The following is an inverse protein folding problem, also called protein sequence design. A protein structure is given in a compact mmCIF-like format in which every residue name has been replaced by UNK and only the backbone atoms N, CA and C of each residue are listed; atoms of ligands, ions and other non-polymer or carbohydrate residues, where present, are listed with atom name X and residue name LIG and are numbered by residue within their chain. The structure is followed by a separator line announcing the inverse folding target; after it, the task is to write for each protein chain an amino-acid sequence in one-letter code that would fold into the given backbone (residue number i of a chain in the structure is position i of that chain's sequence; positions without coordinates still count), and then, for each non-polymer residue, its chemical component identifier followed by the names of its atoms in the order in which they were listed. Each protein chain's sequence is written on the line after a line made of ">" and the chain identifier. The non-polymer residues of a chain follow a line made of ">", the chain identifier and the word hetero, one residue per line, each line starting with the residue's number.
data_IF_943613026450
#
_entry.id   IF_943613026450
#
_cell.length_a   1.000
_cell.length_b   1.000
_cell.length_c   1.000
_cell.angle_alpha   90.00
_cell.angle_beta   90.00
_cell.angle_gamma   90.00
#
_symmetry.space_group_name_H-M   'P 1'
#
loop_
_entity.id
_entity.type
_entity.pdbx_description
1 polymer ?
#
# COMPACT_ATOMS: atom_id res chain seq x y z
N UNK A 1 8.24 37.87 18.99
CA UNK A 1 8.42 36.18 18.63
C UNK A 1 6.98 35.57 17.87
N UNK A 2 7.32 35.36 17.18
CA UNK A 2 5.99 34.49 16.55
C UNK A 2 6.64 32.84 17.09
N UNK A 3 5.57 32.54 17.49
CA UNK A 3 5.57 30.78 17.78
C UNK A 3 5.81 30.39 16.57
N UNK A 4 6.42 29.65 15.96
CA UNK A 4 6.65 28.82 14.84
C UNK A 4 5.51 27.35 15.25
N UNK A 5 4.23 27.59 14.79
CA UNK A 5 3.50 26.62 14.84
C UNK A 5 3.99 26.06 13.73
N UNK A 6 4.24 24.17 14.18
CA UNK A 6 4.92 23.14 13.63
C UNK A 6 3.80 22.70 12.90
N UNK A 7 3.05 23.56 11.76
CA UNK A 7 2.43 22.67 10.69
C UNK A 7 2.62 21.31 10.46
N UNK A 8 2.20 19.91 11.09
CA UNK A 8 2.23 18.87 11.48
C UNK A 8 2.10 18.48 9.37
N UNK A 9 2.88 17.87 8.86
CA UNK A 9 2.58 17.80 7.53
C UNK A 9 1.69 16.66 7.35
N UNK A 10 1.17 16.65 6.64
CA UNK A 10 -0.16 15.43 6.17
C UNK A 10 0.55 14.45 5.36
N UNK A 11 -0.07 13.13 4.99
CA UNK A 11 0.71 11.94 4.49
C UNK A 11 1.01 12.64 2.88
N UNK A 12 0.02 12.92 2.19
CA UNK A 12 0.04 13.80 1.09
C UNK A 12 1.01 14.55 0.50
N UNK A 13 1.73 15.41 1.87
CA UNK A 13 2.43 16.62 1.95
C UNK A 13 3.84 15.81 2.34
N UNK A 14 3.88 15.12 3.20
CA UNK A 14 4.72 14.31 2.94
C UNK A 14 5.42 13.54 2.12
N UNK A 15 4.83 12.59 1.11
CA UNK A 15 5.16 12.05 0.15
C UNK A 15 5.54 12.80 -1.05
N UNK A 16 5.09 14.48 -1.35
CA UNK A 16 5.40 15.38 -2.23
C UNK A 16 6.79 15.88 -1.65
N UNK A 17 7.01 16.02 -0.69
CA UNK A 17 8.02 16.92 0.20
C UNK A 17 9.35 15.93 0.03
N UNK A 18 9.00 14.45 -0.64
CA UNK A 18 9.57 13.16 -0.40
C UNK A 18 10.56 13.12 1.08
N UNK A 19 10.06 13.08 1.83
CA UNK A 19 10.00 12.50 3.51
C UNK A 19 10.60 11.13 3.76
N UNK A 20 11.40 10.79 4.19
CA UNK A 20 11.61 9.61 5.18
C UNK A 20 11.06 9.57 6.55
N UNK A 21 10.61 7.93 7.00
CA UNK A 21 10.09 7.99 7.89
C UNK A 21 9.02 7.49 8.34
N UNK A 22 7.84 8.05 7.23
CA UNK A 22 6.27 7.89 6.84
C UNK A 22 5.97 6.15 7.45
N UNK A 23 5.15 6.44 8.19
CA UNK A 23 4.86 5.19 8.71
C UNK A 23 2.86 4.57 8.38
N UNK A 24 3.35 3.69 7.81
CA UNK A 24 1.54 3.34 7.61
C UNK A 24 1.02 2.13 8.03
N UNK A 25 0.09 1.82 7.71
CA UNK A 25 -0.55 0.80 8.41
C UNK A 25 -1.30 -0.36 7.17
N UNK A 26 -1.33 -1.40 6.72
CA UNK A 26 -1.81 -2.01 5.78
C UNK A 26 -3.66 -2.68 5.87
N UNK A 27 -4.24 -2.30 5.76
CA UNK A 27 -5.66 -2.58 5.62
C UNK A 27 -6.00 -3.84 4.45
N UNK A 28 -6.67 -5.13 4.66
CA UNK A 28 -7.27 -5.81 3.98
C UNK A 28 -8.96 -5.31 4.33
N UNK A 29 -10.06 -4.89 3.10
CA UNK A 29 -11.26 -4.59 3.30
C UNK A 29 -11.64 -5.78 3.51
N UNK A 30 -13.17 -5.88 4.41
CA UNK A 30 -13.49 -7.01 5.15
C UNK A 30 -14.20 -7.81 3.61
N UNK A 31 -14.81 -9.00 3.78
CA UNK A 31 -15.41 -9.86 2.85
C UNK A 31 -16.70 -9.10 2.32
N UNK A 32 -17.24 -9.20 1.08
CA UNK A 32 -18.26 -8.17 0.73
C UNK A 32 -19.88 -8.94 0.80
N UNK A 33 -19.38 -10.46 1.45
CA UNK A 33 -20.70 -11.14 2.18
C UNK A 33 -20.76 -10.95 3.51
N UNK A 34 -20.29 -9.65 3.97
CA UNK A 34 -20.44 -9.39 6.00
C UNK A 34 -21.82 -8.34 5.58
N UNK A 35 -22.87 -8.48 6.74
CA UNK A 35 -23.47 -7.26 6.95
C UNK A 35 -22.80 -6.06 7.32
N UNK A 36 -23.84 -4.98 7.13
CA UNK A 36 -23.33 -3.32 7.31
C UNK A 36 -22.82 -3.63 8.69
N UNK A 37 -23.88 -4.08 9.53
CA UNK A 37 -23.36 -4.02 11.12
C UNK A 37 -22.24 -4.64 11.29
N UNK A 38 -21.46 -5.87 10.80
CA UNK A 38 -20.54 -6.55 10.77
C UNK A 38 -19.59 -6.17 10.38
N UNK A 39 -19.63 -5.44 9.31
CA UNK A 39 -18.30 -4.31 8.50
C UNK A 39 -18.11 -3.17 9.60
N UNK A 40 -19.05 -2.70 10.01
CA UNK A 40 -18.98 -1.06 10.96
C UNK A 40 -18.15 -1.73 12.15
N UNK A 41 -18.72 -2.92 12.52
CA UNK A 41 -17.93 -3.43 13.73
C UNK A 41 -16.41 -3.87 13.88
N UNK A 42 -16.08 -4.69 12.53
CA UNK A 42 -14.70 -5.00 12.44
C UNK A 42 -13.83 -3.37 11.61
N UNK A 43 -14.53 -2.43 10.88
CA UNK A 43 -14.08 -1.46 11.29
C UNK A 43 -13.77 -1.13 12.19
N UNK A 44 -14.75 -0.80 13.40
CA UNK A 44 -14.07 0.08 14.99
C UNK A 44 -13.06 -0.86 15.40
N UNK A 45 -13.49 -2.23 15.21
CA UNK A 45 -11.72 -3.36 16.25
C UNK A 45 -10.93 -2.85 15.18
N UNK A 46 -10.28 -2.58 14.17
CA UNK A 46 -9.66 -1.85 13.48
C UNK A 46 -8.95 -0.40 14.00
N UNK A 47 -9.78 0.05 14.11
CA UNK A 47 -9.16 1.66 14.33
C UNK A 47 -8.79 1.69 15.74
N UNK A 48 -9.28 1.06 16.28
CA UNK A 48 -9.29 1.04 18.12
C UNK A 48 -7.78 0.45 18.27
N UNK A 49 -7.43 -0.74 17.71
CA UNK A 49 -6.37 -0.86 17.66
C UNK A 49 -4.92 0.10 17.31
N UNK A 50 -5.13 0.74 16.51
CA UNK A 50 -4.67 1.86 15.80
C UNK A 50 -4.43 3.40 17.01
N UNK A 51 -5.89 3.63 17.67
CA UNK A 51 -5.77 4.61 18.54
C UNK A 51 -4.63 5.06 19.42
N UNK A 52 -3.63 4.56 20.23
CA UNK A 52 -2.27 4.88 20.83
C UNK A 52 -1.58 5.17 20.04
N UNK A 53 -0.94 4.51 18.50
CA UNK A 53 -0.04 4.75 17.51
C UNK A 53 -0.26 5.76 16.73
N UNK A 54 0.74 6.77 16.50
CA UNK A 54 0.68 7.68 15.77
C UNK A 54 1.18 7.33 14.24
N UNK A 55 0.57 6.99 13.64
CA UNK A 55 1.14 6.53 11.97
C UNK A 55 0.45 7.87 11.12
N UNK A 56 0.97 7.66 10.25
CA UNK A 56 0.99 8.59 8.69
C UNK A 56 -0.26 8.64 7.97
N UNK A 57 -0.63 7.13 7.88
CA UNK A 57 -1.94 7.11 7.13
C UNK A 57 -2.32 5.51 7.15
N UNK A 58 -3.16 5.05 5.99
CA UNK A 58 -3.65 3.73 6.11
C UNK A 58 -3.10 3.18 4.70
N UNK A 59 -2.67 2.12 4.25
CA UNK A 59 -2.99 1.19 3.14
C UNK A 59 -4.45 0.52 2.94
N UNK A 60 -5.24 0.87 1.57
CA UNK A 60 -6.74 -0.14 2.00
C UNK A 60 -5.97 -1.29 0.55
N UNK A 61 -5.75 -2.50 0.59
CA UNK A 61 -5.78 -3.21 -0.41
C UNK A 61 -7.03 -3.41 -1.31
N UNK A 62 -6.74 -3.29 -2.60
CA UNK A 62 -7.71 -4.00 -3.68
C UNK A 62 -7.20 -5.38 -3.92
N UNK A 63 -8.04 -6.31 -3.39
CA UNK A 63 -7.32 -7.68 -3.70
C UNK A 63 -8.06 -8.14 -5.07
N UNK A 64 -7.08 -8.90 -5.69
CA UNK A 64 -7.10 -9.49 -6.97
C UNK A 64 -7.22 -11.31 -7.07
N UNK A 65 -8.10 -12.11 -7.53
CA UNK A 65 -8.10 -13.36 -7.68
C UNK A 65 -6.53 -13.73 -8.57
N UNK A 66 -5.51 -13.93 -7.47
CA UNK A 66 -3.92 -14.45 -8.12
C UNK A 66 -4.15 -16.14 -8.32
N UNK A 67 -5.25 -16.23 -8.68
CA UNK A 67 -5.10 -18.11 -8.66
C UNK A 67 -4.98 -18.66 -9.89
N UNK A 68 -4.97 -17.98 -11.11
CA UNK A 68 -3.74 -17.90 -11.91
C UNK A 68 -2.41 -17.83 -12.02
N UNK A 69 -2.37 -17.29 -11.43
CA UNK A 69 -0.39 -17.18 -11.06
C UNK A 69 0.10 -17.80 -10.84
N UNK A 70 -0.29 -19.25 -9.82
CA UNK A 70 0.11 -20.43 -9.18
C UNK A 70 -0.94 -21.39 -9.58
N UNK A 71 -0.39 -22.82 -9.94
CA UNK A 71 -0.67 -23.55 -10.25
C UNK A 71 -1.19 -24.54 -9.07
N UNK A 72 -0.49 -24.19 -7.64
CA UNK A 72 -0.82 -24.69 -6.68
C UNK A 72 -2.13 -24.31 -6.25
N UNK A 73 -2.74 -25.33 -5.41
CA UNK A 73 -4.35 -24.75 -4.33
C UNK A 73 -3.64 -23.44 -3.43
N UNK A 74 -4.63 -21.91 -3.54
CA UNK A 74 -4.29 -21.53 -2.48
C UNK A 74 -5.01 -22.05 -1.11
N UNK A 75 -3.78 -21.82 -0.27
CA UNK A 75 -4.02 -22.30 1.54
C UNK A 75 -5.25 -21.69 1.68
N UNK A 76 -5.66 -20.02 1.27
CA UNK A 76 -7.08 -19.93 1.47
C UNK A 76 -7.75 -19.76 0.49
N UNK A 77 -9.23 -19.46 0.46
CA UNK A 77 -9.97 -19.88 -0.76
C UNK A 77 -9.72 -18.09 -0.81
N UNK A 78 -10.10 -17.52 -1.78
CA UNK A 78 -10.71 -16.22 -2.56
C UNK A 78 -12.15 -15.50 -1.56
N UNK A 79 -12.09 -14.70 -1.78
CA UNK A 79 -13.17 -13.57 -1.58
C UNK A 79 -13.11 -12.61 -1.70
N UNK A 80 -14.05 -12.50 -2.87
CA UNK A 80 -14.52 -10.41 -2.72
C UNK A 80 -14.61 -9.91 -1.53
N UNK A 81 -13.67 -8.78 -1.79
CA UNK A 81 -14.11 -7.94 -0.42
C UNK A 81 -14.71 -6.70 -0.94
N UNK A 82 -14.57 -5.67 0.35
CA UNK A 82 -15.53 -3.98 -0.53
C UNK A 82 -14.37 -3.61 -0.71
N UNK A 83 -15.18 -2.59 -2.30
CA UNK A 83 -14.04 -1.61 -2.45
C UNK A 83 -12.72 -0.78 -1.73
N UNK A 84 -11.87 -0.71 -1.85
CA UNK A 84 -10.66 -0.02 -0.78
C UNK A 84 -11.38 1.32 -0.65
N UNK A 85 -11.91 2.50 -1.55
CA UNK A 85 -12.46 3.40 -1.40
C UNK A 85 -13.56 3.58 -0.47
N UNK A 86 -14.44 2.55 -0.83
CA UNK A 86 -15.65 2.86 -0.27
C UNK A 86 -15.52 2.21 1.40
N UNK A 87 -14.53 1.55 1.64
CA UNK A 87 -14.66 0.79 2.93
C UNK A 87 -13.50 1.63 3.65
N UNK A 88 -12.91 2.75 3.44
CA UNK A 88 -11.82 3.70 3.76
C UNK A 88 -12.91 4.91 3.85
N UNK A 89 -14.42 5.16 3.30
CA UNK A 89 -14.75 6.58 3.27
C UNK A 89 -15.81 5.98 4.20
N UNK A 90 -16.69 5.27 3.73
CA UNK A 90 -18.20 4.56 4.86
C UNK A 90 -18.01 4.13 6.13
N UNK A 91 -16.76 3.28 6.09
CA UNK A 91 -16.66 2.42 7.44
C UNK A 91 -15.87 3.00 8.01
N UNK A 92 -14.80 3.25 7.84
CA UNK A 92 -13.10 3.52 8.75
C UNK A 92 -13.74 4.91 8.61
N UNK A 93 -14.45 5.99 8.37
CA UNK A 93 -14.93 7.04 8.40
C UNK A 93 -13.43 8.24 8.14
N UNK A 94 -13.12 8.06 6.62
CA UNK A 94 -11.68 8.62 6.82
C UNK A 94 -11.15 8.76 7.89
N UNK A 95 -10.80 7.98 9.04
CA UNK A 95 -10.31 8.73 10.35
C UNK A 95 -8.58 8.80 10.47
N UNK A 96 -8.52 8.33 8.92
CA UNK A 96 -6.86 8.64 8.75
C UNK A 96 -6.89 8.83 7.22
N UNK A 97 -5.54 9.20 6.75
CA UNK A 97 -5.54 9.48 5.46
C UNK A 97 -5.23 8.31 4.95
N UNK A 98 -5.48 8.11 3.73
CA UNK A 98 -5.17 6.34 3.27
C UNK A 98 -4.08 6.24 1.73
N UNK A 99 -3.81 5.45 1.46
CA UNK A 99 -3.45 4.77 0.17
C UNK A 99 -4.07 4.30 -0.37
N UNK A 100 -4.76 4.32 -1.31
CA UNK A 100 -6.20 3.53 -2.22
C UNK A 100 -4.82 2.30 -2.90
N UNK A 101 -5.46 1.13 -2.72
CA UNK A 101 -4.49 0.71 -3.99
C UNK A 101 -5.86 0.23 -5.08
N UNK A 102 -5.15 -0.03 -6.57
CA UNK A 102 -6.56 -0.43 -7.61
C UNK A 102 -5.78 -1.22 -8.33
N UNK A 103 -6.42 -2.49 -8.02
CA UNK A 103 -5.52 -3.76 -9.50
C UNK A 103 -6.50 -3.01 -10.80
N UNK A 104 -5.48 -2.19 -11.13
CA UNK A 104 -5.92 -1.53 -12.56
C UNK A 104 -6.77 -2.42 -13.75
N UNK A 105 -5.80 -3.80 -13.85
CA UNK A 105 -6.16 -4.01 -14.39
C UNK A 105 -7.28 -5.46 -14.70
N UNK A 106 -7.97 -5.21 -13.43
CA UNK A 106 -9.74 -5.71 -13.37
C UNK A 106 -11.06 -4.86 -13.36
N UNK A 107 -10.48 -3.40 -13.50
CA UNK A 107 -11.37 -2.27 -13.79
C UNK A 107 -11.39 -1.96 -15.18
N UNK A 108 -12.74 -2.11 -15.89
CA UNK A 108 -12.75 -0.98 -17.36
C UNK A 108 -12.24 0.35 -17.06
N UNK A 109 -11.63 0.70 -18.54
CA UNK A 109 -11.49 2.39 -18.51
C UNK A 109 -12.18 3.40 -17.83
N UNK A 110 -13.63 2.85 -18.35
CA UNK A 110 -14.74 3.82 -17.52
C UNK A 110 -15.02 4.19 -15.99
N UNK A 111 -14.67 2.66 -15.78
CA UNK A 111 -14.63 2.10 -13.74
C UNK A 111 -13.34 3.19 -13.50
N UNK A 112 -12.19 3.24 -14.25
CA UNK A 112 -11.26 3.34 -13.86
C UNK A 112 -11.07 4.82 -13.64
N UNK A 113 -11.79 5.76 -14.96
CA UNK A 113 -12.01 7.34 -15.04
C UNK A 113 -13.14 7.80 -14.22
N UNK A 114 -14.21 7.21 -13.83
CA UNK A 114 -15.24 7.38 -12.26
C UNK A 114 -14.57 7.52 -11.12
N UNK A 115 -13.81 6.62 -11.25
CA UNK A 115 -12.64 6.51 -9.93
C UNK A 115 -11.85 7.65 -9.23
N UNK A 116 -11.39 8.14 -10.57
CA UNK A 116 -10.17 9.23 -10.85
C UNK A 116 -10.83 10.60 -10.67
N UNK A 117 -12.09 10.33 -11.35
CA UNK A 117 -13.16 12.07 -11.49
C UNK A 117 -13.64 12.37 -9.92
N UNK A 118 -14.04 10.95 -9.52
CA UNK A 118 -15.19 11.41 -8.25
C UNK A 118 -13.70 11.88 -6.91
N UNK A 119 -12.44 11.45 -7.61
CA UNK A 119 -11.50 11.69 -6.33
C UNK A 119 -10.50 13.22 -6.71
N UNK A 120 -11.01 13.63 -7.84
CA UNK A 120 -10.50 14.98 -8.38
C UNK A 120 -11.44 16.40 -8.01
N UNK A 121 -10.71 16.71 -7.64
CA UNK A 121 -10.97 18.77 -7.57
C UNK A 121 -11.45 19.04 -8.79
N UNK A 122 -12.52 18.21 -9.71
CA UNK A 122 -12.91 18.59 -11.13
C UNK A 122 -13.16 19.54 -11.18
N UNK A 123 -13.67 20.77 -10.36
CA UNK A 123 -13.91 21.79 -10.27
C UNK A 123 -13.12 22.70 -11.14
N UNK A 124 -11.93 22.63 -10.76
CA UNK A 124 -10.52 23.40 -11.24
C UNK A 124 -9.79 22.71 -12.64
N UNK A 125 -10.66 21.42 -13.62
CA UNK A 125 -9.98 21.14 -14.59
C UNK A 125 -10.91 21.92 -15.91
N UNK A 126 -10.23 22.55 -16.42
CA UNK A 126 -11.00 23.23 -17.86
C UNK A 126 -10.91 22.24 -18.85
N UNK A 127 -11.67 20.55 -18.15
CA UNK A 127 -12.29 19.66 -19.14
C UNK A 127 -13.62 20.03 -19.46
N UNK A 128 -14.29 19.72 -20.41
CA UNK A 128 -15.50 19.97 -20.80
C UNK A 128 -16.65 19.27 -19.21
N UNK A 129 -16.82 19.99 -18.62
CA UNK A 129 -18.32 19.32 -18.13
C UNK A 129 -19.59 18.05 -18.77
N UNK A 130 -19.01 18.26 -20.60
CA UNK A 130 -19.60 17.22 -20.55
C UNK A 130 -19.20 15.70 -20.01
N UNK A 131 -17.99 15.50 -19.78
CA UNK A 131 -17.41 14.35 -19.88
C UNK A 131 -17.50 13.79 -18.26
N UNK A 132 -17.90 14.37 -17.34
CA UNK A 132 -18.34 13.94 -15.73
C UNK A 132 -20.13 13.85 -16.15
N UNK A 133 -20.76 14.68 -16.85
CA UNK A 133 -22.00 14.95 -16.90
C UNK A 133 -22.58 13.41 -17.39
N UNK A 134 -21.98 13.11 -18.76
CA UNK A 134 -22.63 12.31 -19.47
C UNK A 134 -22.01 10.41 -18.69
N UNK A 135 -21.68 10.80 -17.48
CA UNK A 135 -21.19 9.73 -16.28
C UNK A 135 -22.45 9.68 -15.39
N UNK A 136 -22.91 10.32 -15.33
CA UNK A 136 -24.29 10.34 -14.56
C UNK A 136 -25.42 9.12 -14.95
N UNK A 137 -25.46 9.60 -16.26
CA UNK A 137 -26.77 8.24 -16.83
C UNK A 137 -26.51 6.96 -16.98
N UNK A 138 -25.02 6.63 -16.76
CA UNK A 138 -25.06 5.28 -16.79
C UNK A 138 -25.12 4.68 -15.60
N UNK A 139 -25.15 5.22 -14.44
CA UNK A 139 -24.77 4.86 -12.85
C UNK A 139 -26.20 4.63 -12.40
N UNK A 140 -27.51 5.05 -12.89
CA UNK A 140 -29.29 4.96 -12.41
C UNK A 140 -29.16 3.54 -12.78
N UNK A 141 -28.67 2.32 -12.72
CA UNK A 141 -29.13 1.20 -13.11
C UNK A 141 -28.49 0.40 -11.84
N UNK A 142 -27.67 1.22 -10.60
CA UNK A 142 -27.33 0.73 -9.60
C UNK A 142 -27.43 1.74 -8.22
N UNK A 143 -28.82 1.28 -7.40
CA UNK A 143 -29.38 2.36 -6.59
C UNK A 143 -28.19 2.52 -5.46
N UNK A 144 -27.07 3.18 -5.19
CA UNK A 144 -26.29 4.02 -4.13
C UNK A 144 -26.78 5.13 -4.34
N UNK A 145 -27.36 6.04 -3.47
CA UNK A 145 -27.43 7.59 -3.73
C UNK A 145 -26.42 8.32 -3.60
N UNK A 146 -26.35 9.29 -4.42
CA UNK A 146 -25.50 10.24 -4.54
C UNK A 146 -25.44 11.23 -3.73
N UNK A 147 -24.14 10.92 -2.78
CA UNK A 147 -23.72 12.10 -1.73
C UNK A 147 -22.93 12.86 -2.37
N UNK A 148 -22.81 14.25 -2.47
CA UNK A 148 -22.32 15.61 -2.60
C UNK A 148 -21.37 15.32 -1.32
N UNK A 149 -19.94 14.53 -1.96
CA UNK A 149 -18.62 14.27 -0.67
C UNK A 149 -18.20 15.96 -0.72
N UNK A 150 -17.98 16.95 0.94
CA UNK A 150 -17.45 17.48 1.11
C UNK A 150 -15.82 17.08 0.75
N UNK A 151 -15.11 17.97 0.04
CA UNK A 151 -13.81 17.72 0.41
C UNK A 151 -12.97 17.51 1.37
N UNK A 152 -13.33 17.07 2.76
CA UNK A 152 -12.95 15.90 3.75
C UNK A 152 -12.99 14.69 3.06
N UNK A 153 -12.98 14.17 1.91
CA UNK A 153 -13.65 12.89 1.71
C UNK A 153 -13.09 12.62 0.56
N UNK A 154 -12.07 13.05 -0.17
CA UNK A 154 -11.22 13.19 -1.00
C UNK A 154 -10.01 12.13 -0.73
N UNK A 155 -9.59 10.79 -2.13
CA UNK A 155 -8.70 10.44 -1.92
C UNK A 155 -7.63 11.23 -2.46
N UNK A 156 -6.47 11.08 -1.93
CA UNK A 156 -5.74 12.02 -2.37
C UNK A 156 -4.12 11.14 -2.28
N UNK A 157 -4.11 10.11 -2.00
CA UNK A 157 -3.13 9.17 -2.59
C UNK A 157 -3.52 7.40 -2.87
N UNK A 158 -3.11 7.36 -3.89
CA UNK A 158 -3.28 5.83 -4.44
C UNK A 158 -2.00 5.20 -4.87
N UNK A 159 -1.98 3.69 -5.18
CA UNK A 159 -0.88 3.26 -5.96
C UNK A 159 -2.33 2.08 -7.03
N UNK A 160 -1.35 2.03 -7.76
CA UNK A 160 -1.97 0.94 -9.14
C UNK A 160 -1.22 0.08 -9.60
N UNK A 161 -1.77 -1.44 -9.38
CA UNK A 161 -1.13 -2.77 -8.98
C UNK A 161 -1.42 -3.27 -10.56
N UNK A 162 -0.61 -3.59 -11.32
CA UNK A 162 -1.12 -3.80 -12.78
C UNK A 162 -1.62 -5.49 -12.50
N UNK A 163 -1.96 -6.56 -13.42
CA UNK A 163 -2.30 -7.80 -13.61
C UNK A 163 -0.98 -8.87 -12.85
N UNK A 164 -1.80 -9.79 -11.75
CA UNK A 164 -0.81 -10.71 -11.14
C UNK A 164 -0.51 -11.74 -11.96
N UNK A 165 -0.90 -12.07 -12.89
CA UNK A 165 -0.62 -13.23 -13.71
C UNK A 165 -0.77 -12.93 -15.61
N UNK A 166 0.73 -13.38 -16.18
CA UNK A 166 1.11 -13.15 -17.64
C UNK A 166 0.23 -13.61 -18.50
N UNK A 167 -0.95 -14.86 -17.99
CA UNK A 167 -1.89 -14.95 -18.47
C UNK A 167 -3.32 -14.08 -18.77
N UNK A 168 -2.90 -13.35 -17.62
CA UNK A 168 -4.33 -12.18 -17.55
C UNK A 168 -4.42 -11.44 -18.36
N UNK A 169 -5.20 -10.87 -19.49
CA UNK A 169 -5.45 -9.87 -20.03
C UNK A 169 -5.60 -9.21 -19.74
N UNK A 170 -5.03 -7.98 -18.88
CA UNK A 170 -5.50 -6.71 -18.21
C UNK A 170 -6.92 -5.85 -18.95
N UNK A 171 -7.68 -5.82 -18.71
CA UNK A 171 -8.99 -4.65 -19.13
C UNK A 171 -8.36 -3.30 -19.49
N UNK A 172 -7.52 -2.34 -18.59
CA UNK A 172 -6.55 -1.30 -19.08
C UNK A 172 -5.17 -2.07 -18.46
N UNK A 173 -4.21 -1.50 -19.41
CA UNK A 173 -3.02 -1.94 -18.89
C UNK A 173 -2.27 -0.81 -17.77
N UNK A 174 -1.18 -1.01 -17.02
CA UNK A 174 -0.73 0.04 -16.05
C UNK A 174 0.02 1.45 -16.95
N UNK A 175 0.34 1.19 -18.07
CA UNK A 175 0.59 2.18 -18.75
C UNK A 175 -0.47 3.12 -18.60
N UNK A 176 -1.55 2.68 -19.60
CA UNK A 176 -2.55 3.05 -19.85
C UNK A 176 -3.84 4.13 -18.84
N UNK A 177 -3.45 3.32 -17.41
CA UNK A 177 -4.09 3.80 -15.50
C UNK A 177 -3.11 4.81 -15.92
N UNK A 178 -1.57 4.62 -16.13
CA UNK A 178 -0.69 5.87 -15.74
C UNK A 178 -1.66 7.27 -16.31
N UNK A 179 -1.16 7.05 -17.89
CA UNK A 179 -1.80 8.24 -18.35
C UNK A 179 -3.44 8.85 -17.87
N UNK A 180 -4.19 7.95 -17.73
CA UNK A 180 -5.28 8.41 -17.30
C UNK A 180 -5.66 9.48 -16.17
N UNK A 181 -4.64 8.54 -15.61
CA UNK A 181 -4.66 9.50 -13.92
C UNK A 181 -4.22 10.54 -14.24
N UNK A 182 -3.32 10.68 -14.87
CA UNK A 182 -2.11 12.26 -15.47
C UNK A 182 -3.17 13.09 -15.98
N UNK A 183 -4.05 12.68 -16.59
CA UNK A 183 -4.91 13.43 -17.57
C UNK A 183 -6.25 13.58 -16.51
N UNK A 184 -7.13 12.75 -15.82
CA UNK A 184 -8.06 13.32 -15.29
C UNK A 184 -8.39 13.78 -13.84
N UNK A 185 -6.55 13.29 -12.88
CA UNK A 185 -6.29 13.83 -11.41
C UNK A 185 -4.94 14.18 -11.67
N UNK A 186 -4.41 14.94 -11.96
CA UNK A 186 -2.78 15.08 -11.92
C UNK A 186 -2.54 15.32 -10.51
N UNK A 187 -3.22 15.85 -9.42
CA UNK A 187 -3.01 16.77 -8.36
C UNK A 187 -2.94 15.08 -7.04
N UNK A 188 -3.75 13.98 -7.75
CA UNK A 188 -3.56 12.70 -6.93
C UNK A 188 -2.06 11.75 -6.73
N UNK A 189 -1.21 11.96 -5.59
CA UNK A 189 -0.20 11.39 -5.56
C UNK A 189 -0.32 9.91 -5.71
N UNK A 190 0.45 9.26 -7.07
CA UNK A 190 0.56 8.43 -7.29
C UNK A 190 1.64 7.58 -7.29
N UNK A 191 1.24 6.15 -6.30
CA UNK A 191 2.51 5.13 -5.80
C UNK A 191 2.55 4.15 -6.80
N UNK A 192 3.75 3.58 -6.70
CA UNK A 192 3.86 2.10 -7.87
C UNK A 192 4.37 1.30 -6.56
N UNK A 193 4.07 -0.28 -7.16
CA UNK A 193 4.65 -1.18 -6.42
C UNK A 193 6.40 -1.55 -6.63
N UNK A 194 7.35 -1.57 -5.73
CA UNK A 194 8.72 -1.90 -5.48
C UNK A 194 8.87 -3.34 -5.31
N UNK A 195 9.58 -4.48 -5.98
CA UNK A 195 9.84 -5.66 -5.23
C UNK A 195 11.28 -6.43 -5.63
N UNK A 196 11.95 -5.54 -4.27
CA UNK A 196 13.13 -6.29 -3.97
C UNK A 196 14.09 -7.21 -4.45
N UNK A 197 12.92 -8.34 -4.12
CA UNK A 197 13.44 -10.01 -4.29
C UNK A 197 13.66 -10.06 -6.04
N UNK A 198 12.73 -9.44 -7.01
CA UNK A 198 12.76 -9.38 -8.28
C UNK A 198 13.87 -9.03 -8.75
N UNK A 199 14.43 -7.84 -8.34
CA UNK A 199 16.03 -7.36 -8.40
C UNK A 199 17.00 -8.66 -8.36
N UNK A 200 17.10 -9.64 -7.56
CA UNK A 200 17.55 -10.09 -7.65
C UNK A 200 17.92 -11.22 -8.44
N UNK A 201 16.58 -11.58 -9.25
CA UNK A 201 16.27 -12.63 -10.21
C UNK A 201 17.17 -11.55 -11.53
N UNK A 202 16.57 -10.30 -11.69
CA UNK A 202 16.50 -9.50 -12.97
C UNK A 202 17.87 -8.49 -13.69
N UNK A 203 17.79 -7.82 -11.92
CA UNK A 203 18.45 -6.54 -11.91
C UNK A 203 17.77 -5.37 -12.23
N UNK A 204 16.91 -5.11 -12.64
CA UNK A 204 16.17 -4.13 -13.47
C UNK A 204 14.91 -3.66 -12.71
N UNK A 205 14.54 -3.86 -10.88
CA UNK A 205 13.56 -3.17 -10.33
C UNK A 205 13.72 -1.77 -10.32
N UNK A 206 15.39 -1.54 -9.91
CA UNK A 206 15.58 -0.09 -9.88
C UNK A 206 15.42 0.69 -11.20
N UNK A 207 15.46 -0.04 -12.55
CA UNK A 207 14.99 0.88 -13.67
C UNK A 207 13.56 0.64 -13.69
N UNK A 208 12.70 -0.54 -13.17
CA UNK A 208 11.45 -0.08 -12.94
C UNK A 208 10.96 1.12 -12.39
N UNK A 209 11.64 1.05 -10.95
CA UNK A 209 11.25 2.21 -10.50
C UNK A 209 11.25 3.41 -10.72
N UNK A 210 12.62 3.80 -11.91
CA UNK A 210 12.51 5.23 -12.85
C UNK A 210 11.83 5.03 -13.44
N UNK A 211 11.28 3.86 -14.28
CA UNK A 211 10.64 4.51 -15.27
C UNK A 211 8.81 4.83 -15.23
N UNK A 212 8.60 3.97 -13.82
CA UNK A 212 7.16 4.62 -13.48
C UNK A 212 7.39 6.08 -12.28
N UNK A 213 8.40 5.90 -12.15
CA UNK A 213 8.85 7.56 -11.75
C UNK A 213 8.68 8.14 -12.59
N UNK A 214 8.91 8.23 -14.25
CA UNK A 214 9.33 8.78 -15.21
C UNK A 214 7.46 8.78 -15.92
N UNK A 215 6.72 7.80 -15.55
CA UNK A 215 5.26 8.07 -15.43
C UNK A 215 4.24 8.64 -14.55
N UNK A 216 4.87 9.26 -13.37
CA UNK A 216 4.50 9.88 -12.41
C UNK A 216 4.54 9.48 -10.96
N UNK A 217 4.84 8.73 -11.03
CA UNK A 217 4.91 7.71 -9.35
C UNK A 217 5.68 8.67 -8.60
N UNK A 218 5.00 9.44 -7.45
CA UNK A 218 5.89 9.96 -6.63
C UNK A 218 6.61 9.30 -5.35
N UNK A 219 6.17 7.77 -5.16
CA UNK A 219 6.68 7.15 -3.79
C UNK A 219 6.34 5.46 -4.22
N UNK A 220 6.92 5.04 -3.76
CA UNK A 220 7.04 3.29 -3.93
C UNK A 220 6.66 2.34 -2.75
N UNK A 221 5.18 1.70 -2.63
CA UNK A 221 5.40 0.59 -1.21
C UNK A 221 5.97 -0.75 -2.15
N UNK A 222 6.82 -1.43 -0.86
CA UNK A 222 7.23 -2.52 -1.58
C UNK A 222 6.02 -3.86 -1.17
N UNK A 223 6.30 -5.36 -1.78
CA UNK A 223 6.12 -6.24 -1.46
C UNK A 223 6.51 -6.50 0.33
N UNK A 224 5.93 -7.21 0.86
CA UNK A 224 6.63 -7.98 2.21
C UNK A 224 8.50 -8.37 1.70
N UNK A 225 9.32 -7.90 2.62
CA UNK A 225 10.65 -8.13 2.88
C UNK A 225 11.36 -8.93 3.65
N UNK A 226 11.92 -9.77 3.06
CA UNK A 226 12.26 -10.77 4.62
C UNK A 226 13.89 -11.37 3.88
N UNK A 227 14.23 -10.69 2.75
CA UNK A 227 15.98 -10.75 2.21
C UNK A 227 16.31 -9.66 2.62
N UNK A 228 17.12 -9.23 3.51
CA UNK A 228 17.98 -8.24 3.90
C UNK A 228 18.64 -7.36 2.70
N UNK A 229 19.54 -8.80 2.34
CA UNK A 229 20.55 -8.15 1.05
C UNK A 229 20.01 -8.00 -0.53
N UNK A 230 18.78 -8.55 -0.77
CA UNK A 230 18.34 -8.06 -2.34
C UNK A 230 17.70 -6.64 -1.69
N UNK A 231 17.09 -6.43 -0.31
CA UNK A 231 16.43 -4.95 -0.28
C UNK A 231 17.76 -3.80 -0.48
N UNK A 232 18.48 -4.11 0.18
CA UNK A 232 20.23 -3.25 -0.14
C UNK A 232 20.98 -3.51 -1.32
N UNK A 233 20.48 -4.52 -1.83
CA UNK A 233 21.66 -4.44 -3.26
C UNK A 233 20.04 -3.27 -4.11
N UNK A 234 19.23 -3.50 -4.11
CA UNK A 234 17.85 -2.44 -4.63
C UNK A 234 18.55 -1.22 -3.98
N UNK A 235 18.69 -1.07 -2.85
CA UNK A 235 18.80 0.48 -2.80
C UNK A 235 19.98 0.83 -3.28
N UNK A 236 21.30 -0.12 -3.21
CA UNK A 236 22.26 0.55 -3.96
C UNK A 236 22.32 0.63 -5.18
N UNK A 237 21.80 0.01 -6.38
CA UNK A 237 21.71 0.54 -7.40
C UNK A 237 20.80 1.15 -7.92
N UNK A 238 19.54 1.52 -7.04
CA UNK A 238 18.74 2.97 -6.75
C UNK A 238 19.45 3.91 -6.72
N UNK A 239 19.94 4.22 -5.88
CA UNK A 239 21.09 5.08 -5.46
C UNK A 239 21.60 5.69 -6.25
N UNK A 240 22.48 4.82 -7.27
CA UNK A 240 23.52 4.77 -8.44
C UNK A 240 23.17 5.67 -9.42
N UNK A 241 21.43 5.17 -9.63
CA UNK A 241 20.64 6.20 -10.96
C UNK A 241 20.93 7.36 -10.83
N UNK A 242 20.91 8.62 -12.22
CA UNK A 242 20.55 9.87 -11.81
C UNK A 242 19.70 10.11 -12.10
N UNK A 243 18.43 9.48 -11.27
CA UNK A 243 17.03 10.54 -11.21
C UNK A 243 17.19 11.14 -10.03
N UNK A 244 15.99 11.78 -10.04
CA UNK A 244 15.05 12.21 -8.53
C UNK A 244 14.77 11.18 -7.75
N UNK A 245 15.53 10.55 -6.50
CA UNK A 245 14.95 9.45 -5.92
C UNK A 245 13.36 10.08 -4.88
N UNK A 246 12.97 8.94 -4.91
CA UNK A 246 11.07 8.86 -4.49
C UNK A 246 10.83 8.05 -3.32
N UNK A 247 10.25 8.16 -1.96
CA UNK A 247 10.19 7.80 -1.30
C UNK A 247 9.89 6.07 -1.06
N UNK A 248 10.63 5.25 -1.10
CA UNK A 248 10.56 3.66 -0.91
C UNK A 248 10.00 3.31 0.71
N UNK A 249 8.37 2.81 0.74
CA UNK A 249 7.97 2.30 1.97
C UNK A 249 8.32 0.57 1.67
N UNK A 250 8.99 0.36 2.56
CA UNK A 250 9.17 -1.20 2.93
C UNK A 250 8.16 -2.10 3.55
N UNK A 251 7.45 -3.01 3.23
CA UNK A 251 6.59 -3.37 4.01
C UNK A 251 6.92 -4.28 4.30
N UNK A 252 6.63 -4.89 5.76
CA UNK A 252 6.90 -5.50 6.85
C UNK A 252 5.46 -6.72 7.48
N UNK A 253 5.54 -7.68 7.35
CA UNK A 253 4.51 -8.83 8.28
C UNK A 253 5.17 -9.75 8.87
N UNK A 254 4.51 -10.16 9.92
CA UNK A 254 4.70 -11.06 11.12
C UNK A 254 4.31 -12.13 10.18
N UNK A 255 5.29 -13.26 10.39
CA UNK A 255 4.94 -14.79 10.00
C UNK A 255 5.20 -15.58 11.84
N UNK A 256 3.99 -16.54 12.02
CA UNK A 256 4.41 -17.19 13.09
C UNK A 256 3.64 -18.41 13.17
N UNK A 257 3.69 -18.68 11.61
CA UNK A 257 3.19 -20.06 11.50
C UNK A 257 3.54 -20.74 9.87
N UNK A 258 3.90 -21.90 9.72
CA UNK A 258 3.69 -22.54 8.28
C UNK A 258 2.77 -22.47 8.02
N UNK A 259 1.75 -22.38 7.93
CA UNK A 259 0.79 -22.23 7.54
C UNK A 259 0.25 -20.65 6.78
N UNK A 260 1.21 -19.78 7.30
CA UNK A 260 1.37 -18.60 6.90
C UNK A 260 2.09 -18.17 6.02
N UNK A 261 3.41 -18.94 6.69
CA UNK A 261 4.73 -19.25 5.68
C UNK A 261 4.21 -19.81 4.24
N UNK A 262 3.42 -20.90 4.19
CA UNK A 262 2.87 -21.05 2.72
C UNK A 262 1.80 -20.22 1.73
N UNK A 263 0.91 -19.25 2.42
CA UNK A 263 0.44 -18.29 1.80
C UNK A 263 1.30 -17.18 1.47
N UNK A 264 2.22 -17.58 2.05
CA UNK A 264 3.61 -15.87 1.94
C UNK A 264 3.91 -16.40 0.31
N UNK A 265 4.58 -17.66 0.50
CA UNK A 265 5.53 -18.35 -0.66
C UNK A 265 4.04 -18.55 -2.02
N UNK A 266 2.80 -18.87 -1.69
CA UNK A 266 1.69 -19.02 -2.96
C UNK A 266 1.75 -17.53 -3.40
N UNK A 267 1.36 -16.37 -2.52
CA UNK A 267 2.15 -14.84 -2.76
C UNK A 267 2.73 -14.99 -3.80
N UNK A 268 4.27 -15.24 -3.80
CA UNK A 268 5.13 -15.11 -4.74
C UNK A 268 6.23 -14.41 -3.54
N UNK A 269 5.54 -14.38 -2.00
CA UNK A 269 6.64 -13.68 -1.32
C UNK A 269 7.90 -14.35 -1.10
N UNK A 270 9.29 -14.06 -1.29
CA UNK A 270 10.51 -14.44 -0.72
C UNK A 270 10.91 -14.75 0.11
N UNK A 271 10.79 -16.04 0.96
CA UNK A 271 11.15 -15.68 2.60
C UNK A 271 12.39 -17.08 2.58
N UNK A 272 13.67 -15.97 2.55
CA UNK A 272 15.01 -17.36 2.62
C UNK A 272 14.68 -18.31 3.34
N UNK A 273 15.49 -19.25 3.18
CA UNK A 273 15.93 -20.20 4.06
C UNK A 273 16.64 -20.55 5.46
N UNK A 274 17.08 -19.15 5.50
CA UNK A 274 18.08 -18.80 6.76
C UNK A 274 16.98 -18.13 7.54
N UNK A 275 15.67 -17.11 7.03
CA UNK A 275 15.18 -16.95 8.18
C UNK A 275 14.30 -17.88 8.46
N UNK A 276 13.39 -18.44 7.46
CA UNK A 276 12.86 -19.49 8.23
C UNK A 276 13.43 -20.71 8.97
N UNK A 277 14.51 -21.24 8.78
CA UNK A 277 15.19 -21.74 10.09
C UNK A 277 15.37 -21.20 11.34
N UNK A 278 15.74 -19.40 11.39
CA UNK A 278 15.86 -18.59 12.73
C UNK A 278 14.28 -18.90 12.99
N UNK A 279 13.31 -18.56 12.75
CA UNK A 279 12.32 -18.23 12.85
C UNK A 279 11.54 -19.54 13.31
N UNK A 280 11.20 -20.31 12.83
CA UNK A 280 11.23 -22.12 13.67
C UNK A 280 11.69 -22.64 14.30
N UNK A 281 12.95 -22.31 14.92
CA UNK A 281 13.86 -22.73 15.79
C UNK A 281 14.09 -21.94 16.75
N UNK A 282 12.79 -20.89 17.27
CA UNK A 282 12.70 -19.89 18.25
C UNK A 282 11.79 -20.63 19.16
N UNK A 283 11.55 -20.41 20.26
CA UNK A 283 10.57 -20.84 21.45
C UNK A 283 9.57 -20.23 20.79
N UNK A 284 9.72 -18.98 20.64
CA UNK A 284 7.89 -17.87 19.92
C UNK A 284 8.45 -18.13 18.70
N UNK A 285 8.33 -17.90 17.65
CA UNK A 285 8.28 -18.08 16.19
C UNK A 285 7.75 -16.64 16.17
N UNK A 286 6.60 -16.34 16.17
CA UNK A 286 5.77 -14.71 16.50
C UNK A 286 6.47 -14.02 16.76
N UNK A 287 7.26 -14.09 18.20
CA UNK A 287 8.21 -12.74 18.80
C UNK A 287 9.51 -12.60 18.02
N UNK A 288 9.91 -14.00 17.48
CA UNK A 288 11.54 -13.67 16.28
C UNK A 288 10.68 -13.36 15.85
N UNK A 289 9.95 -13.47 14.54
CA UNK A 289 8.96 -12.72 12.93
C UNK A 289 8.92 -10.77 13.33
N UNK A 290 8.83 -10.58 14.57
CA UNK A 290 8.75 -9.08 14.79
C UNK A 290 9.94 -8.73 15.01
N UNK A 291 10.79 -9.27 16.02
CA UNK A 291 12.32 -8.90 16.34
C UNK A 291 13.09 -8.68 15.08
N UNK A 292 13.24 -9.79 14.19
CA UNK A 292 13.56 -9.77 12.68
C UNK A 292 12.63 -8.88 12.26
N UNK A 293 11.83 -8.59 11.97
CA UNK A 293 11.02 -7.11 10.91
C UNK A 293 11.35 -6.05 11.62
N UNK A 294 11.46 -5.38 12.94
CA UNK A 294 12.20 -4.61 13.23
C UNK A 294 13.77 -4.24 13.06
N UNK A 295 14.72 -5.26 13.40
CA UNK A 295 16.06 -4.96 13.17
C UNK A 295 16.44 -5.40 11.13
N UNK A 296 15.04 -5.50 10.54
CA UNK A 296 15.61 -5.00 8.88
C UNK A 296 14.82 -4.07 8.69
N UNK A 297 14.16 -3.33 9.77
CA UNK A 297 13.57 -1.99 8.86
C UNK A 297 14.69 -1.06 9.86
N UNK A 298 14.90 -1.33 10.67
CA UNK A 298 16.03 -0.56 11.57
C UNK A 298 17.65 -0.01 10.34
N UNK A 299 17.62 -1.27 9.33
CA UNK A 299 18.76 -1.69 9.15
C UNK A 299 18.67 -0.57 7.93
N UNK A 300 17.49 -0.74 6.92
CA UNK A 300 16.85 -0.44 5.84
C UNK A 300 16.94 1.47 5.81
N UNK A 301 16.57 1.75 7.04
CA UNK A 301 15.93 3.01 7.50
C UNK A 301 17.44 3.92 7.09
N UNK A 302 18.44 3.59 8.13
CA UNK A 302 19.54 3.56 8.30
C UNK A 302 20.35 3.95 7.37
N UNK A 303 20.44 2.87 6.42
CA UNK A 303 21.48 2.35 4.91
C UNK A 303 20.36 3.50 4.09
N UNK A 304 19.37 3.51 3.96
CA UNK A 304 18.46 4.36 2.61
C UNK A 304 19.06 5.70 2.89
N UNK A 305 18.67 6.42 4.57
CA UNK A 305 19.00 7.38 4.51
C UNK A 305 20.63 7.78 4.41
N UNK A 306 21.61 6.65 4.68
CA UNK A 306 23.18 7.17 4.16
C UNK A 306 23.30 7.45 2.62
N UNK A 307 22.15 6.69 1.64
CA UNK A 307 22.29 7.04 0.35
C UNK A 307 21.53 7.95 -0.08
N UNK A 308 21.02 8.36 0.53
CA UNK A 308 19.86 9.53 0.12
C UNK A 308 18.44 9.62 -0.45
N UNK A 309 18.02 8.20 -0.13
CA UNK A 309 16.78 7.86 -0.49
C UNK A 309 15.89 7.83 1.24
N UNK A 310 14.89 8.71 0.81
CA UNK A 310 13.89 8.36 1.99
C UNK A 310 13.30 7.02 1.76
N UNK A 311 13.36 6.60 3.29
CA UNK A 311 12.62 5.49 3.40
C UNK A 311 11.18 5.68 4.78
N UNK A 312 10.56 4.89 4.36
CA UNK A 312 9.72 4.65 5.07
C UNK A 312 8.92 2.88 5.05
N UNK A 313 8.23 2.75 6.23
CA UNK A 313 7.30 1.46 6.63
C UNK A 313 5.88 1.34 6.34
N UNK A 314 5.36 0.15 6.04
CA UNK A 314 3.96 -0.41 5.88
C UNK A 314 3.90 -1.34 6.75
N UNK A 315 3.29 -1.49 7.63
CA UNK A 315 3.55 -2.65 8.58
C UNK A 315 1.45 -3.37 8.71
N UNK A 316 1.98 -4.63 8.39
CA UNK A 316 0.68 -5.25 7.80
C UNK A 316 0.44 -6.89 8.32
N UNK A 317 -0.86 -7.37 8.70
CA UNK A 317 -1.05 -8.78 8.87
C UNK A 317 -1.81 -9.18 8.01
N UNK A 318 -0.84 -10.49 6.86
CA UNK A 318 -1.25 -11.21 5.73
C UNK A 318 -2.39 -12.34 6.38
N UNK A 319 -2.75 -12.12 7.66
CA UNK A 319 -3.12 -13.22 8.47
C UNK A 319 -4.56 -12.87 9.22
N UNK A 320 -5.54 -13.20 9.44
CA UNK A 320 -6.56 -12.74 9.73
C UNK A 320 -6.74 -13.53 11.93
N UNK A 321 -5.45 -14.00 12.17
CA UNK A 321 -5.51 -14.86 13.17
C UNK A 321 -5.26 -13.14 14.18
N UNK A 322 -5.75 -13.36 15.24
CA UNK A 322 -5.77 -12.24 16.17
C UNK A 322 -4.56 -11.84 16.42
N UNK A 323 -3.72 -13.30 17.13
CA UNK A 323 -1.86 -13.38 17.52
C UNK A 323 -1.10 -12.68 16.34
N UNK A 324 -1.42 -12.99 15.47
CA UNK A 324 -0.80 -12.51 14.32
C UNK A 324 -1.12 -11.13 13.93
N UNK A 325 -2.10 -11.02 14.00
CA UNK A 325 -2.43 -8.95 13.90
C UNK A 325 -2.05 -8.48 15.31
N UNK A 326 -2.15 -8.82 16.38
CA UNK A 326 -1.21 -8.17 17.83
C UNK A 326 -0.03 -8.12 17.35
N UNK A 327 0.48 -9.12 16.81
CA UNK A 327 2.05 -8.87 16.26
C UNK A 327 2.84 -8.02 15.38
N UNK A 328 1.57 -8.28 14.48
CA UNK A 328 1.69 -6.70 13.18
C UNK A 328 1.62 -5.18 14.49
N UNK A 329 0.46 -5.60 15.17
CA UNK A 329 0.54 -3.63 16.12
C UNK A 329 1.68 -3.56 16.79
N UNK A 330 2.46 -5.08 17.36
CA UNK A 330 3.67 -4.59 18.02
C UNK A 330 4.73 -4.19 17.29
N UNK A 331 5.25 -4.99 16.10
CA UNK A 331 6.40 -4.61 15.11
C UNK A 331 5.83 -3.00 14.74
N UNK A 332 4.33 -2.33 14.50
CA UNK A 332 4.04 -1.08 14.23
C UNK A 332 4.88 -0.06 15.16
N UNK A 333 4.38 -0.58 16.52
CA UNK A 333 5.10 0.25 17.48
C UNK A 333 6.71 0.67 17.67
N UNK A 334 7.37 -0.72 17.20
CA UNK A 334 8.69 -0.89 17.44
C UNK A 334 9.16 0.37 16.21
N UNK A 335 8.40 0.04 15.34
CA UNK A 335 9.03 0.76 13.98
C UNK A 335 8.99 2.29 14.02
N UNK A 336 7.24 2.98 14.64
CA UNK A 336 6.93 3.66 15.06
C UNK A 336 8.57 4.71 16.01
N UNK A 337 9.00 3.96 16.90
CA UNK A 337 10.06 4.41 18.20
C UNK A 337 11.21 4.71 17.14
N UNK A 338 11.81 3.72 16.60
CA UNK A 338 13.05 3.90 15.58
C UNK A 338 12.95 5.40 14.98
N UNK A 339 12.10 5.78 14.23
CA UNK A 339 11.23 6.89 13.43
C UNK A 339 12.14 7.94 14.77
N UNK A 340 11.32 7.84 15.28
CA UNK A 340 11.25 8.92 16.47
C UNK A 340 12.70 8.87 16.95
N UNK A 341 13.58 8.03 17.56
CA UNK A 341 14.79 8.05 17.90
C UNK A 341 15.77 8.50 16.93
N UNK A 342 15.89 8.39 15.21
CA UNK A 342 16.39 9.02 14.12
C UNK A 342 16.08 10.69 14.17
N UNK A 343 15.23 11.03 14.35
CA UNK A 343 14.95 12.41 14.00
C UNK A 343 15.63 13.32 14.92
N UNK A 344 16.79 12.34 16.20
CA UNK A 344 17.40 13.85 16.90
C UNK A 344 18.94 13.29 16.74
#
# INVERSE_FOLDING_TARGET
>A
MRENENLKLNLSEKFRANLGGILLYGLTPPKLNLSVSEAKNLAQIQLERLRDIEIDGLVIYDLQDESARNKSKRTFEFSKTFAPEIYWRDYLKSAYEAVIYKAVGKYEQDELANFLCRNSDCKNAKFNQIDCENLDEISSNNSAGFIKTSNANLISNCVFVGVSSKTDRPKISLNEAYKLKNRLAPHLNLGGICIPERHAKKGDEDLRVAQKTALGCGFFITQAVYNLENAKRFLDEYANLGIKKVPIIFTFTPCGSEKTLEFMRWLGIAVPQYFQERLFSAPNPLGESVRLGREMFEFLYKYGRAKGISVGANIESISTRKVEIAASIELLRDVKNIIKQAVF
#
